data_IF_139323841881
#
_entry.id   IF_139323841881
#
_cell.length_a   1.000
_cell.length_b   1.000
_cell.length_c   1.000
_cell.angle_alpha   90.00
_cell.angle_beta   90.00
_cell.angle_gamma   90.00
#
_symmetry.space_group_name_H-M   'P 1'
#
loop_
_entity.id
_entity.type
_entity.pdbx_description
1 polymer ?
#
# COMPACT_ATOMS: atom_id res chain seq x y z
N UNK A 1 16.13 8.98 -14.91
CA UNK A 1 16.06 9.06 -14.24
C UNK A 1 15.00 10.23 -13.86
N UNK A 2 13.57 10.14 -13.22
CA UNK A 2 12.49 10.88 -12.55
C UNK A 2 11.55 9.82 -12.29
N UNK A 3 11.10 8.81 -11.62
CA UNK A 3 10.14 8.28 -11.38
C UNK A 3 9.40 7.86 -10.41
N UNK A 4 9.61 9.15 -9.86
CA UNK A 4 8.71 9.06 -8.00
C UNK A 4 7.58 10.49 -8.24
N UNK A 5 7.50 10.58 -9.33
CA UNK A 5 6.31 12.20 -9.11
C UNK A 5 5.03 12.36 -8.44
N UNK A 6 5.10 11.48 -7.53
CA UNK A 6 3.63 12.03 -6.27
C UNK A 6 3.89 11.25 -4.93
N UNK A 7 5.27 10.73 -4.55
CA UNK A 7 5.03 9.89 -3.26
C UNK A 7 5.13 11.32 -1.83
N UNK A 8 4.47 10.74 -0.97
CA UNK A 8 4.37 11.53 0.12
C UNK A 8 5.06 10.49 1.26
N UNK A 9 5.43 11.18 2.23
CA UNK A 9 6.00 10.44 3.23
C UNK A 9 5.22 11.25 4.40
N UNK A 10 4.98 9.94 5.23
CA UNK A 10 4.01 9.85 6.03
C UNK A 10 4.40 9.57 7.91
N UNK A 11 4.27 10.44 8.91
CA UNK A 11 4.51 9.96 10.13
C UNK A 11 3.56 9.52 10.80
N UNK A 12 3.17 8.02 11.29
CA UNK A 12 1.80 7.52 12.09
C UNK A 12 2.81 6.71 13.77
N UNK A 13 1.90 7.04 14.13
CA UNK A 13 2.00 6.11 15.40
C UNK A 13 0.31 5.20 15.62
N UNK A 14 1.56 3.96 15.60
CA UNK A 14 0.68 2.63 15.41
C UNK A 14 0.70 1.65 16.91
N UNK A 15 -0.34 0.80 17.03
CA UNK A 15 0.59 -0.09 17.98
C UNK A 15 1.46 -1.22 17.78
N UNK A 16 1.83 -1.49 19.14
CA UNK A 16 3.36 -3.03 18.48
C UNK A 16 2.80 -3.66 17.52
N UNK A 17 1.78 -3.92 17.95
CA UNK A 17 1.58 -5.24 17.19
C UNK A 17 1.13 -4.97 15.54
N UNK A 18 0.45 -3.62 15.00
CA UNK A 18 0.57 -3.07 13.70
C UNK A 18 1.87 -3.10 13.42
N UNK A 19 2.36 -2.57 14.11
CA UNK A 19 4.22 -2.35 13.60
C UNK A 19 5.10 -3.77 13.20
N UNK A 20 4.54 -4.81 14.46
CA UNK A 20 5.26 -5.95 14.00
C UNK A 20 4.43 -6.79 12.73
N UNK A 21 3.39 -6.72 12.22
CA UNK A 21 2.24 -7.50 11.39
C UNK A 21 3.10 -6.37 10.14
N UNK A 22 2.79 -5.24 9.75
CA UNK A 22 3.44 -4.51 8.64
C UNK A 22 4.97 -4.99 8.67
N UNK A 23 6.14 -5.60 9.17
CA UNK A 23 7.34 -6.08 9.12
C UNK A 23 7.10 -7.23 8.34
N UNK A 24 5.91 -8.43 9.43
CA UNK A 24 6.44 -9.66 9.34
C UNK A 24 5.57 -9.77 7.62
N UNK A 25 4.34 -8.80 7.41
CA UNK A 25 3.92 -9.29 6.02
C UNK A 25 4.81 -8.42 5.04
N UNK A 26 5.53 -7.31 4.90
CA UNK A 26 6.77 -7.22 3.88
C UNK A 26 7.55 -8.44 3.84
N UNK A 27 8.07 -8.74 4.42
CA UNK A 27 9.08 -10.21 4.27
C UNK A 27 8.62 -11.16 3.65
N UNK A 28 6.99 -11.15 4.19
CA UNK A 28 6.08 -12.35 3.40
C UNK A 28 5.82 -12.19 1.51
N UNK A 29 6.05 -10.87 1.44
CA UNK A 29 5.87 -10.81 0.34
C UNK A 29 7.23 -10.01 -0.56
N UNK A 30 8.20 -9.77 -0.11
CA UNK A 30 9.08 -9.61 -0.29
C UNK A 30 9.18 -8.05 -0.82
N UNK A 31 8.67 -7.21 0.13
CA UNK A 31 8.87 -5.92 -0.11
C UNK A 31 9.67 -4.99 0.85
N UNK A 32 10.46 -4.54 0.16
CA UNK A 32 11.65 -3.56 1.13
C UNK A 32 11.31 -2.51 1.96
N UNK A 33 9.96 -2.30 1.66
CA UNK A 33 9.60 -0.93 2.34
C UNK A 33 7.74 -1.58 3.24
N UNK A 34 7.28 -1.16 4.09
CA UNK A 34 6.24 -1.34 4.96
C UNK A 34 5.12 -0.42 4.27
N UNK A 35 5.85 0.59 3.63
CA UNK A 35 4.85 1.54 2.46
C UNK A 35 3.89 0.83 1.74
N UNK A 36 4.87 -0.45 0.99
CA UNK A 36 3.76 -1.32 -0.21
C UNK A 36 2.80 -2.14 0.90
N UNK A 37 2.88 -2.19 1.95
CA UNK A 37 1.92 -3.11 2.50
C UNK A 37 0.87 -2.42 2.83
N UNK A 38 1.20 -1.15 3.22
CA UNK A 38 -0.13 0.27 3.42
C UNK A 38 -0.60 0.24 2.21
N UNK A 39 -0.21 0.23 1.26
CA UNK A 39 -0.61 0.57 -0.20
C UNK A 39 -1.34 -0.66 -0.79
N UNK A 40 -0.63 -1.13 -0.57
CA UNK A 40 -1.80 -2.41 -1.11
C UNK A 40 -3.18 -2.71 -0.04
N UNK A 41 -3.26 -2.79 1.12
CA UNK A 41 -4.47 -2.82 2.20
C UNK A 41 -5.06 -1.51 1.63
N UNK A 42 -4.88 -0.35 1.66
CA UNK A 42 -5.00 0.46 1.48
C UNK A 42 -6.41 0.39 0.41
N UNK A 43 -5.30 0.41 -0.77
CA UNK A 43 -5.94 0.22 -2.07
C UNK A 43 -7.25 -0.92 -2.26
N UNK A 44 -6.55 -2.01 -1.25
CA UNK A 44 -7.80 -3.30 -1.51
C UNK A 44 -8.90 -2.72 -0.74
N UNK A 45 -8.83 -2.21 0.71
CA UNK A 45 -9.90 -1.56 0.98
C UNK A 45 -10.97 -0.46 0.47
N UNK A 46 -10.35 0.31 -0.57
CA UNK A 46 -10.93 1.52 -0.88
C UNK A 46 -11.70 0.82 -2.17
N UNK A 47 -11.09 -0.23 -2.81
CA UNK A 47 -11.71 -0.92 -3.53
C UNK A 47 -13.26 -1.68 -3.26
N UNK A 48 -12.69 -2.55 -1.81
CA UNK A 48 -13.98 -3.00 -1.39
C UNK A 48 -15.27 -2.00 -0.84
N UNK A 49 -14.99 -0.65 -0.43
CA UNK A 49 -15.29 0.45 0.10
C UNK A 49 -16.32 1.11 -1.51
N UNK A 50 -15.60 1.16 -2.66
CA UNK A 50 -16.32 1.64 -3.40
C UNK A 50 -16.66 0.88 -4.45
N UNK A 51 -17.35 0.08 -4.43
CA UNK A 51 -17.87 -1.46 -5.01
C UNK A 51 -17.38 -1.39 -7.04
N UNK A 52 -16.54 -1.35 -7.10
CA UNK A 52 -15.25 -1.95 -7.93
C UNK A 52 -15.94 -1.09 -9.00
N UNK A 53 -16.27 0.48 -8.74
CA UNK A 53 -15.85 1.33 -10.41
C UNK A 53 -14.72 0.90 -11.14
N UNK A 54 -14.59 0.07 -11.63
CA UNK A 54 -13.18 -0.08 -12.69
C UNK A 54 -12.44 1.19 -13.37
N UNK A 55 -10.85 1.25 -12.73
CA UNK A 55 -10.49 1.50 -13.95
C UNK A 55 -10.13 0.68 -15.16
N UNK A 56 -11.08 0.30 -16.05
CA UNK A 56 -10.60 0.27 -17.31
C UNK A 56 -9.26 1.02 -17.89
N UNK A 57 -8.13 1.09 -17.85
CA UNK A 57 -7.19 1.65 -18.68
C UNK A 57 -6.79 0.56 -19.04
N UNK A 58 -7.39 0.38 -20.39
CA UNK A 58 -6.58 -0.69 -21.70
C UNK A 58 -5.46 0.16 -21.16
N UNK A 59 -4.19 -1.06 -21.05
CA UNK A 59 -2.97 -0.84 -22.08
C UNK A 59 -3.21 -1.84 -23.41
N UNK A 60 -2.45 -1.04 -24.05
CA UNK A 60 -2.65 -1.56 -25.92
C UNK A 60 -1.24 -1.90 -26.11
#
# INVERSE_FOLDING_TARGET
MNGKKNMRRISVLVTAQTAYNLDKLAAMCGYRERGHVIDKLVREKMLQLNGGKRHEQNEN
#
